data_IF_876148871614
#
_entry.id   IF_876148871614
#
_cell.length_a   1.000
_cell.length_b   1.000
_cell.length_c   1.000
_cell.angle_alpha   90.00
_cell.angle_beta   90.00
_cell.angle_gamma   90.00
#
_symmetry.space_group_name_H-M   'P 1'
#
loop_
_entity.id
_entity.type
_entity.pdbx_description
1 polymer ?
#
# COMPACT_ATOMS: atom_id res chain seq x y z
N UNK A 1 -0.15 -10.28 -22.61
CA UNK A 1 0.17 -9.00 -22.65
C UNK A 1 -1.30 -8.36 -23.01
N UNK A 2 -2.19 -8.40 -24.55
CA UNK A 2 -3.24 -7.73 -24.85
C UNK A 2 -4.53 -8.24 -23.71
N UNK A 3 -4.35 -9.29 -23.38
CA UNK A 3 -5.27 -10.35 -22.12
C UNK A 3 -5.08 -9.87 -20.46
N UNK A 4 -4.13 -8.72 -20.24
CA UNK A 4 -3.98 -8.34 -19.35
C UNK A 4 -4.16 -7.33 -19.36
N UNK A 5 -4.49 -6.23 -20.14
CA UNK A 5 -4.35 -5.08 -20.40
C UNK A 5 -4.80 -4.25 -20.91
N UNK A 6 -5.51 -4.72 -22.28
CA UNK A 6 -6.18 -4.59 -23.25
C UNK A 6 -7.88 -4.36 -23.76
N UNK A 7 -8.37 -5.25 -23.05
CA UNK A 7 -9.87 -5.15 -22.76
C UNK A 7 -10.03 -4.98 -21.59
N UNK A 8 -10.52 -4.66 -20.85
CA UNK A 8 -11.05 -3.63 -19.94
C UNK A 8 -11.79 -4.47 -18.85
N UNK A 9 -11.74 -5.48 -18.23
CA UNK A 9 -12.58 -6.82 -17.10
C UNK A 9 -12.44 -5.79 -15.75
N UNK A 10 -12.07 -4.35 -15.68
CA UNK A 10 -12.31 -3.85 -14.81
C UNK A 10 -13.42 -2.59 -14.98
N UNK A 11 -13.71 -2.21 -16.87
CA UNK A 11 -15.33 -1.70 -16.96
C UNK A 11 -16.64 -1.83 -16.49
N UNK A 12 -16.40 -3.29 -15.69
CA UNK A 12 -17.21 -3.96 -14.70
C UNK A 12 -16.84 -4.04 -13.10
N UNK A 13 -17.72 -4.01 -12.74
CA UNK A 13 -17.36 -3.54 -11.03
C UNK A 13 -17.26 -4.99 -10.47
N UNK A 14 -17.44 -5.62 -11.09
CA UNK A 14 -17.20 -7.18 -10.72
C UNK A 14 -15.67 -7.32 -9.97
N UNK A 15 -14.26 -6.84 -10.25
CA UNK A 15 -13.49 -6.96 -9.46
C UNK A 15 -13.22 -5.83 -8.91
N UNK A 16 -13.49 -4.77 -9.30
CA UNK A 16 -13.07 -3.19 -8.60
C UNK A 16 -13.99 -3.04 -7.53
N UNK A 17 -15.41 -3.42 -6.98
CA UNK A 17 -16.07 -3.47 -6.32
C UNK A 17 -15.24 -4.23 -4.82
N UNK A 18 -14.82 -5.50 -5.12
CA UNK A 18 -14.54 -6.50 -4.31
C UNK A 18 -12.72 -6.08 -3.35
N UNK A 19 -12.23 -5.62 -4.48
CA UNK A 19 -10.61 -4.68 -4.44
C UNK A 19 -10.88 -3.82 -3.43
N UNK A 20 -11.94 -3.08 -4.05
CA UNK A 20 -12.14 -1.79 -2.73
C UNK A 20 -12.30 -1.61 -1.88
N UNK A 21 -13.39 -3.00 -1.39
CA UNK A 21 -13.45 -2.98 -0.66
C UNK A 21 -12.99 -4.46 0.77
N UNK A 22 -11.76 -4.85 0.21
CA UNK A 22 -10.95 -5.59 0.77
C UNK A 22 -9.72 -5.02 0.25
N UNK A 23 -8.81 -3.84 0.56
CA UNK A 23 -7.72 -3.50 -0.17
C UNK A 23 -6.32 -3.78 0.80
N UNK A 24 -6.75 -4.61 1.96
CA UNK A 24 -5.51 -5.73 2.66
C UNK A 24 -5.09 -6.87 1.99
N UNK A 25 -5.98 -7.22 0.75
CA UNK A 25 -6.27 -8.48 0.24
C UNK A 25 -4.70 -8.39 -0.55
N UNK A 26 -3.98 -9.66 -0.14
CA UNK A 26 -2.30 -10.22 -0.49
C UNK A 26 -2.13 -10.16 -2.17
N UNK A 27 -1.49 -9.31 -2.27
CA UNK A 27 -1.03 -9.21 -3.93
C UNK A 27 -0.18 -10.75 -4.26
N UNK A 28 0.35 -11.54 -3.16
CA UNK A 28 1.21 -12.43 -3.69
C UNK A 28 0.74 -13.92 -3.00
N UNK A 29 -0.80 -13.62 -2.15
CA UNK A 29 -1.34 -15.35 -1.62
C UNK A 29 -2.78 -15.03 -2.26
N UNK A 30 -3.41 -16.18 -2.74
CA UNK A 30 -4.79 -16.62 -2.98
C UNK A 30 -5.57 -16.82 -2.04
N UNK A 31 -6.76 -15.81 -1.75
CA UNK A 31 -8.03 -16.27 -0.68
C UNK A 31 -8.94 -17.42 -0.92
N UNK A 32 -8.40 -18.32 -2.00
CA UNK A 32 -9.19 -19.28 -3.03
C UNK A 32 -10.20 -20.43 -2.16
N UNK A 33 -9.48 -20.48 -0.97
CA UNK A 33 -10.25 -21.63 0.12
C UNK A 33 -11.09 -20.58 0.71
N UNK A 34 -11.18 -19.53 1.18
CA UNK A 34 -12.12 -18.77 2.01
C UNK A 34 -13.31 -18.57 1.69
N UNK A 35 -14.00 -18.29 2.36
CA UNK A 35 -15.92 -18.79 2.56
C UNK A 35 -16.58 -17.67 1.47
N UNK A 36 -15.77 -16.19 1.66
CA UNK A 36 -16.19 -15.40 1.20
C UNK A 36 -15.48 -15.47 -0.44
N UNK A 37 -16.34 -15.23 -1.24
CA UNK A 37 -15.74 -15.33 -2.64
C UNK A 37 -15.14 -13.80 -3.32
N UNK A 38 -15.46 -13.07 -2.71
CA UNK A 38 -15.05 -11.61 -3.28
C UNK A 38 -13.71 -11.15 -2.86
N UNK A 39 -13.20 -12.12 -1.97
CA UNK A 39 -11.60 -12.10 -1.44
C UNK A 39 -10.96 -12.36 -2.52
N UNK A 40 -11.55 -13.94 -2.91
CA UNK A 40 -10.85 -13.74 -5.03
C UNK A 40 -11.24 -12.91 -5.92
N UNK A 41 -12.18 -13.08 -5.70
CA UNK A 41 -12.41 -11.47 -6.78
C UNK A 41 -11.62 -10.28 -6.52
N UNK A 42 -11.32 -10.00 -5.43
CA UNK A 42 -10.40 -8.67 -4.87
C UNK A 42 -8.61 -8.91 -5.30
N UNK A 43 -8.20 -10.82 -4.87
CA UNK A 43 -7.07 -11.02 -5.92
C UNK A 43 -7.11 -10.61 -7.03
N UNK A 44 -7.92 -11.19 -8.16
CA UNK A 44 -7.86 -10.60 -9.51
C UNK A 44 -7.69 -8.93 -9.33
N UNK A 45 -8.76 -8.84 -9.13
CA UNK A 45 -8.48 -6.89 -8.80
C UNK A 45 -6.89 -6.44 -8.76
N UNK A 46 -6.24 -7.05 -7.87
CA UNK A 46 -5.13 -6.92 -7.20
C UNK A 46 -4.04 -6.83 -7.92
N UNK A 47 -4.45 -8.27 -8.79
CA UNK A 47 -3.54 -8.37 -9.68
C UNK A 47 -3.49 -7.59 -10.91
N UNK A 48 -4.92 -7.01 -11.56
CA UNK A 48 -4.94 -6.51 -12.84
C UNK A 48 -4.52 -5.36 -12.50
N UNK A 49 -4.70 -4.25 -11.44
CA UNK A 49 -4.41 -3.07 -10.97
C UNK A 49 -2.62 -2.94 -10.87
N UNK A 50 -2.46 -3.58 -10.14
CA UNK A 50 -0.62 -4.31 -10.01
C UNK A 50 -0.06 -3.86 -11.47
N UNK A 51 -0.46 -4.92 -12.30
CA UNK A 51 0.22 -4.86 -13.66
C UNK A 51 -0.34 -3.72 -14.84
N UNK A 52 -1.56 -3.12 -14.49
CA UNK A 52 -1.84 -2.28 -15.37
C UNK A 52 -0.89 -0.71 -14.82
N UNK A 53 -0.83 -0.42 -13.51
CA UNK A 53 0.29 0.10 -12.90
C UNK A 53 2.11 -0.15 -13.90
N UNK A 54 2.05 -1.12 -13.64
CA UNK A 54 3.30 -1.66 -14.18
C UNK A 54 3.37 -1.26 -15.78
N UNK A 55 2.19 -1.66 -16.62
CA UNK A 55 2.02 -0.77 -17.58
C UNK A 55 2.50 0.48 -17.70
N UNK A 56 1.39 1.05 -17.09
CA UNK A 56 1.66 2.55 -17.24
C UNK A 56 3.13 3.58 -17.05
N UNK A 57 3.36 2.69 -16.09
CA UNK A 57 4.94 3.47 -15.57
C UNK A 57 6.33 3.15 -15.97
N UNK A 58 6.29 1.69 -16.49
CA UNK A 58 7.73 1.32 -16.99
C UNK A 58 7.70 0.64 -18.39
N UNK A 59 6.96 1.05 -19.16
CA UNK A 59 6.62 0.57 -21.05
C UNK A 59 5.49 -0.02 -21.52
N UNK A 60 4.63 0.23 -20.81
CA UNK A 60 3.42 -0.36 -21.58
C UNK A 60 3.72 -1.94 -21.80
N UNK A 61 2.87 -2.69 -22.88
CA UNK A 61 2.95 -3.56 -23.04
C UNK A 61 4.07 -4.42 -23.44
N UNK A 62 5.23 -3.88 -23.47
CA UNK A 62 6.31 -4.13 -23.72
C UNK A 62 7.20 -4.97 -22.62
N UNK A 63 6.80 -3.79 -21.25
CA UNK A 63 7.57 -4.20 -19.87
C UNK A 63 7.00 -5.61 -19.32
N UNK A 64 5.30 -5.55 -19.76
CA UNK A 64 4.92 -6.95 -19.16
C UNK A 64 5.00 -8.00 -20.26
N UNK A 65 5.27 -8.07 -21.57
CA UNK A 65 6.03 -9.25 -21.99
C UNK A 65 7.34 -9.38 -21.28
N UNK A 66 8.00 -8.43 -21.07
CA UNK A 66 9.28 -8.80 -20.50
C UNK A 66 8.96 -9.58 -19.23
N UNK A 67 8.27 -9.16 -18.63
CA UNK A 67 7.97 -9.63 -16.98
C UNK A 67 7.60 -11.62 -17.41
N UNK A 68 6.49 -11.35 -17.98
CA UNK A 68 6.04 -12.54 -18.52
C UNK A 68 6.84 -13.93 -19.49
N UNK A 69 8.38 -13.64 -19.94
CA UNK A 69 8.90 -13.83 -20.72
C UNK A 69 10.42 -14.55 -19.77
N UNK A 70 9.97 -14.21 -18.64
CA UNK A 70 11.36 -14.56 -17.26
C UNK A 70 11.44 -15.91 -17.43
N UNK A 71 12.59 -16.59 -17.12
CA UNK A 71 12.20 -17.42 -16.53
C UNK A 71 12.28 -17.71 -14.70
N UNK A 72 12.49 -16.56 -14.28
CA UNK A 72 12.25 -16.64 -12.73
C UNK A 72 10.95 -15.90 -12.71
N UNK A 73 10.04 -16.38 -11.62
CA UNK A 73 8.98 -16.27 -11.35
C UNK A 73 8.63 -15.10 -9.98
N UNK A 74 7.46 -14.84 -10.00
CA UNK A 74 6.92 -13.32 -9.11
C UNK A 74 7.72 -11.87 -9.46
N UNK A 75 8.28 -11.80 -7.89
CA UNK A 75 9.00 -10.40 -7.66
C UNK A 75 10.16 -10.34 -8.42
N UNK A 76 10.99 -11.23 -8.25
CA UNK A 76 12.12 -11.58 -9.16
C UNK A 76 11.99 -10.91 -10.82
N UNK A 77 11.22 -11.61 -11.28
CA UNK A 77 10.59 -11.44 -12.68
C UNK A 77 10.77 -9.94 -12.72
N UNK A 78 9.75 -8.96 -12.32
CA UNK A 78 9.41 -8.00 -12.09
C UNK A 78 10.72 -7.05 -11.85
N UNK A 79 11.70 -7.15 -10.85
CA UNK A 79 12.86 -6.54 -10.27
C UNK A 79 13.84 -6.99 -11.37
N UNK A 80 13.72 -7.72 -12.24
CA UNK A 80 14.98 -8.18 -13.17
C UNK A 80 14.36 -7.36 -14.50
N UNK A 81 13.01 -7.23 -15.11
CA UNK A 81 12.49 -6.26 -15.90
C UNK A 81 12.37 -5.37 -15.57
N UNK A 82 12.66 -4.54 -14.36
CA UNK A 82 12.35 -3.29 -14.70
C UNK A 82 13.93 -2.85 -14.47
N UNK A 83 14.93 -3.48 -14.26
CA UNK A 83 16.07 -3.29 -14.72
C UNK A 83 16.58 -3.40 -15.59
N UNK A 84 16.15 -4.19 -16.36
CA UNK A 84 16.29 -4.39 -17.68
C UNK A 84 16.08 -3.38 -18.97
N UNK A 85 14.72 -2.39 -18.55
CA UNK A 85 14.22 -1.03 -19.17
C UNK A 85 14.75 -0.09 -18.42
N UNK A 86 15.73 0.12 -17.83
CA UNK A 86 16.44 0.89 -17.21
C UNK A 86 16.17 1.56 -16.22
N UNK A 87 15.14 0.93 -15.17
CA UNK A 87 14.47 1.34 -14.35
C UNK A 87 15.24 0.73 -12.50
N UNK A 88 15.48 1.37 -12.10
CA UNK A 88 16.01 0.84 -10.67
C UNK A 88 15.26 0.71 -9.44
N UNK A 89 14.06 1.00 -9.23
CA UNK A 89 13.36 0.84 -7.98
C UNK A 89 13.19 -0.51 -7.19
N UNK A 90 13.52 -1.02 -6.36
CA UNK A 90 13.05 -2.22 -5.60
C UNK A 90 11.73 -2.55 -5.60
N UNK A 91 11.25 -3.84 -4.96
CA UNK A 91 10.01 -4.42 -5.19
C UNK A 91 9.03 -3.34 -4.15
N UNK A 92 9.64 -2.91 -2.79
CA UNK A 92 8.80 -2.37 -1.95
C UNK A 92 8.87 -0.77 -1.91
N UNK A 93 9.66 -0.11 -2.87
CA UNK A 93 9.50 1.22 -3.53
C UNK A 93 7.97 1.09 -4.91
N UNK A 94 8.32 0.24 -5.46
CA UNK A 94 7.27 -0.04 -6.21
C UNK A 94 6.16 -0.87 -5.67
N UNK A 95 5.95 -1.26 -4.74
CA UNK A 95 4.51 -1.67 -3.95
C UNK A 95 4.04 -0.41 -3.16
N UNK A 96 4.93 0.45 -2.72
CA UNK A 96 4.81 1.75 -1.61
C UNK A 96 3.32 2.33 -3.07
N UNK A 97 4.31 3.05 -3.74
CA UNK A 97 3.81 3.66 -4.79
C UNK A 97 2.80 3.32 -5.86
N UNK A 98 2.51 1.77 -5.69
CA UNK A 98 1.14 1.65 -6.39
C UNK A 98 0.12 1.48 -5.55
N UNK A 99 0.33 1.35 -4.02
CA UNK A 99 -0.68 1.74 -2.96
C UNK A 99 -1.29 2.66 -2.83
N UNK A 100 0.20 3.74 -2.48
CA UNK A 100 -0.41 5.22 -3.10
C UNK A 100 -1.74 5.51 -4.22
N UNK A 101 -0.95 5.56 -5.18
CA UNK A 101 -2.01 5.72 -6.21
C UNK A 101 -3.17 4.78 -5.88
N UNK A 102 -3.42 3.43 -5.67
CA UNK A 102 -4.81 2.59 -4.94
C UNK A 102 -5.48 3.51 -4.09
N UNK A 103 -4.96 4.79 -3.46
CA UNK A 103 -5.60 5.74 -2.92
C UNK A 103 -6.10 6.89 -2.90
N UNK A 104 -5.60 7.66 -3.74
CA UNK A 104 -4.97 8.78 -4.15
C UNK A 104 -5.57 9.19 -5.56
N UNK A 105 -5.01 7.98 -6.39
CA UNK A 105 -5.47 7.92 -8.09
C UNK A 105 -5.43 9.42 -8.58
N UNK A 106 -4.33 10.16 -8.42
CA UNK A 106 -4.44 11.15 -9.21
C UNK A 106 -2.83 11.45 -9.61
N UNK A 107 -2.81 11.44 -10.91
CA UNK A 107 -1.32 11.35 -11.87
C UNK A 107 -0.67 12.92 -11.98
N UNK A 108 -1.45 14.09 -11.35
CA UNK A 108 -0.55 15.02 -11.08
C UNK A 108 0.24 15.15 -10.36
N UNK A 109 0.59 13.91 -8.80
CA UNK A 109 1.57 13.96 -8.42
C UNK A 109 2.67 12.97 -8.53
N UNK A 110 3.96 12.76 -7.97
CA UNK A 110 5.35 12.31 -8.18
C UNK A 110 4.77 12.09 -9.42
N UNK A 111 5.39 12.94 -10.28
CA UNK A 111 5.24 12.59 -12.27
C UNK A 111 4.57 11.55 -12.66
N UNK A 112 3.24 11.49 -11.65
CA UNK A 112 2.66 10.56 -12.26
C UNK A 112 2.13 9.13 -11.52
N UNK A 113 3.16 9.16 -10.53
CA UNK A 113 3.58 7.57 -10.25
C UNK A 113 2.18 7.02 -9.00
N UNK A 114 1.31 8.37 -8.32
CA UNK A 114 0.44 8.11 -7.19
C UNK A 114 -0.86 8.58 -8.17
N UNK A 115 -0.85 7.45 -9.54
CA UNK A 115 -2.71 7.87 -9.60
C UNK A 115 -2.21 6.56 -11.22
N UNK A 116 -3.10 6.34 -12.06
CA UNK A 116 -3.46 5.69 -13.62
C UNK A 116 -4.09 6.84 -14.20
N UNK A 117 -4.18 6.29 -15.75
CA UNK A 117 -4.28 7.30 -16.83
C UNK A 117 -5.45 6.40 -17.44
N UNK A 118 -5.66 4.71 -17.14
CA UNK A 118 -6.83 4.06 -17.75
C UNK A 118 -7.69 3.74 -17.31
N UNK A 119 -7.68 3.32 -15.24
CA UNK A 119 -8.19 3.36 -14.36
C UNK A 119 -8.59 4.07 -13.75
N UNK A 120 -9.79 3.78 -12.86
CA UNK A 120 -10.17 4.89 -11.93
C UNK A 120 -10.54 3.77 -10.61
N UNK A 121 -10.15 4.40 -9.81
CA UNK A 121 -9.92 3.37 -8.36
C UNK A 121 -10.08 4.46 -6.93
N UNK A 122 -10.23 3.75 -5.84
CA UNK A 122 -10.80 4.59 -4.87
C UNK A 122 -10.71 3.62 -3.86
N UNK A 123 -9.77 3.05 -2.80
CA UNK A 123 -9.86 1.81 -1.49
C UNK A 123 -10.49 2.59 -1.25
N UNK A 124 -11.41 1.64 -0.42
CA UNK A 124 -12.05 1.78 1.31
C UNK A 124 -10.84 2.03 2.41
N UNK A 125 -11.54 3.14 3.24
CA UNK A 125 -10.44 3.13 4.47
C UNK A 125 -11.57 1.98 5.51
N UNK A 126 -10.12 1.69 6.40
CA UNK A 126 -10.55 0.60 7.16
C UNK A 126 -10.97 0.96 8.16
N UNK A 127 -12.20 0.43 8.40
CA UNK A 127 -12.98 0.88 9.88
C UNK A 127 -13.51 2.24 9.48
N UNK A 128 -14.15 2.86 10.50
CA UNK A 128 -14.23 4.84 11.10
C UNK A 128 -13.31 4.82 11.18
N UNK A 129 -13.48 7.04 10.60
CA UNK A 129 -12.78 7.76 10.87
C UNK A 129 -12.41 7.66 12.20
N UNK A 130 -11.04 7.78 12.71
CA UNK A 130 -10.22 8.36 13.89
C UNK A 130 -10.77 9.52 13.74
N UNK A 131 -11.39 10.37 15.16
CA UNK A 131 -11.50 11.27 15.10
C UNK A 131 -10.99 11.96 16.45
N UNK A 132 -10.48 11.41 17.47
CA UNK A 132 -9.78 11.67 18.67
C UNK A 132 -8.24 12.24 18.42
N UNK A 133 -8.33 13.44 18.77
CA UNK A 133 -6.85 13.99 19.06
C UNK A 133 -6.01 13.45 19.84
N UNK A 134 -6.20 12.33 20.57
CA UNK A 134 -5.02 11.12 20.50
C UNK A 134 -5.72 9.91 21.02
N UNK A 135 -4.53 8.78 20.21
CA UNK A 135 -5.02 7.51 20.27
C UNK A 135 -4.51 6.62 21.37
N UNK A 136 -4.59 6.11 22.13
CA UNK A 136 -3.80 4.98 23.02
C UNK A 136 -3.05 4.12 21.98
N UNK A 137 -2.67 2.82 22.46
CA UNK A 137 -2.33 2.02 21.97
C UNK A 137 -2.86 1.38 21.32
N UNK A 138 -3.16 0.92 19.63
CA UNK A 138 -4.33 0.39 19.24
C UNK A 138 -3.33 -0.61 18.36
N UNK A 139 -3.65 -1.87 18.19
CA UNK A 139 -3.33 -2.98 17.81
C UNK A 139 -4.12 -3.20 16.49
N UNK A 140 -3.61 -3.61 15.55
CA UNK A 140 -4.10 -4.13 14.44
C UNK A 140 -3.21 -5.31 13.61
N UNK A 141 -3.68 -5.53 12.28
CA UNK A 141 -2.97 -6.54 11.44
C UNK A 141 -2.96 -6.56 10.46
N UNK A 142 -1.82 -6.78 9.17
CA UNK A 142 -2.28 -6.46 8.24
C UNK A 142 -1.33 -7.33 7.06
N UNK A 143 -2.10 -8.15 6.46
CA UNK A 143 -1.25 -9.76 5.28
C UNK A 143 0.06 -8.84 4.69
N UNK A 144 0.77 -10.19 4.64
CA UNK A 144 2.03 -10.00 3.61
C UNK A 144 1.50 -9.34 2.42
N UNK A 145 1.80 -8.60 1.86
CA UNK A 145 1.55 -7.65 0.40
C UNK A 145 0.13 -7.39 0.87
N UNK A 146 -0.49 -7.42 1.67
CA UNK A 146 -1.57 -6.95 1.77
C UNK A 146 -1.63 -4.95 2.53
N UNK A 147 -2.56 -4.39 2.03
CA UNK A 147 -2.11 -2.70 2.96
C UNK A 147 -3.57 -2.12 3.61
N UNK A 148 -3.46 -1.79 4.73
CA UNK A 148 -4.29 -0.85 5.27
C UNK A 148 -4.30 0.50 5.14
N UNK A 149 -5.60 1.38 5.27
CA UNK A 149 -5.42 2.63 4.64
C UNK A 149 -6.45 2.81 6.04
N UNK A 150 -5.45 3.99 6.99
CA UNK A 150 -6.13 4.40 8.36
C UNK A 150 -6.19 5.73 8.17
N UNK A 151 -7.75 6.19 8.39
CA UNK A 151 -7.87 7.63 8.19
C UNK A 151 -8.57 8.23 9.56
N UNK A 152 -7.60 9.17 9.78
CA UNK A 152 -7.93 10.48 11.04
C UNK A 152 -8.44 11.71 10.67
N UNK A 153 -9.39 12.35 10.91
CA UNK A 153 -9.88 13.49 10.82
C UNK A 153 -9.64 14.37 11.88
N UNK A 154 -8.23 14.82 11.91
CA UNK A 154 -8.12 15.57 13.12
C UNK A 154 -8.52 16.87 12.50
N UNK A 155 -8.53 18.08 13.69
CA UNK A 155 -8.51 19.69 13.84
C UNK A 155 -7.06 20.00 13.16
N UNK A 156 -7.33 21.06 11.99
CA UNK A 156 -6.11 21.46 11.07
C UNK A 156 -4.61 21.78 12.12
N UNK A 157 -5.42 22.36 13.57
CA UNK A 157 -4.14 22.57 14.45
C UNK A 157 -3.41 22.07 15.15
N UNK A 158 -4.13 20.70 15.03
CA UNK A 158 -3.87 19.74 16.24
C UNK A 158 -2.56 18.75 15.54
N UNK A 159 -1.11 19.06 16.44
CA UNK A 159 -0.10 18.41 15.77
C UNK A 159 -0.60 16.27 15.40
N UNK A 160 -0.08 15.83 14.77
CA UNK A 160 -0.21 14.43 14.21
C UNK A 160 1.40 14.05 14.27
N UNK A 161 1.47 13.18 15.34
CA UNK A 161 2.31 12.23 15.92
C UNK A 161 2.41 10.96 15.91
N UNK A 162 2.69 10.22 14.98
CA UNK A 162 2.81 9.09 15.07
C UNK A 162 3.74 8.08 15.82
N UNK A 163 3.52 7.01 16.32
CA UNK A 163 4.43 6.03 16.93
C UNK A 163 4.07 4.79 16.51
N UNK A 164 4.52 3.48 16.02
CA UNK A 164 4.22 2.37 15.24
C UNK A 164 5.24 2.20 15.63
N UNK A 165 4.53 0.57 16.07
CA UNK A 165 5.72 -0.78 15.88
C UNK A 165 4.65 -2.15 15.05
N UNK A 166 5.42 -2.43 14.27
CA UNK A 166 5.44 -4.01 13.76
C UNK A 166 5.62 -4.97 14.71
N UNK A 167 5.25 -6.44 14.04
CA UNK A 167 6.23 -7.64 14.18
C UNK A 167 7.94 -7.80 14.07
N UNK A 168 8.28 -8.19 14.42
CA UNK A 168 10.07 -8.26 14.39
C UNK A 168 10.05 -9.27 13.04
N UNK A 169 9.29 -10.34 12.59
CA UNK A 169 9.61 -11.42 11.57
C UNK A 169 9.32 -10.48 10.10
N UNK A 170 8.24 -9.70 10.56
CA UNK A 170 7.92 -8.62 9.25
C UNK A 170 8.87 -7.63 9.04
N UNK A 171 8.52 -7.11 7.69
CA UNK A 171 9.32 -5.83 6.87
C UNK A 171 7.49 -5.00 7.29
N UNK A 172 7.94 -3.40 6.98
CA UNK A 172 6.76 -2.85 7.21
C UNK A 172 7.34 -1.80 6.37
N UNK A 173 6.30 -0.92 5.45
CA UNK A 173 6.35 0.06 4.82
C UNK A 173 5.33 0.79 5.26
N UNK A 174 5.31 2.12 5.86
CA UNK A 174 4.40 3.08 6.51
C UNK A 174 4.53 4.37 5.77
N UNK A 175 3.61 4.82 5.22
CA UNK A 175 3.33 6.34 4.27
C UNK A 175 2.34 7.12 5.60
N UNK A 176 2.50 8.31 5.54
CA UNK A 176 1.29 9.29 5.80
C UNK A 176 1.15 10.13 4.47
N UNK A 177 0.43 9.66 4.31
CA UNK A 177 -0.53 10.95 3.22
C UNK A 177 -1.13 12.25 4.24
N UNK A 178 -0.50 13.20 3.87
CA UNK A 178 -0.81 14.70 4.96
C UNK A 178 -2.12 15.59 3.12
N UNK A 179 -3.66 15.74 3.93
CA UNK A 179 -4.52 16.31 3.30
C UNK A 179 -4.77 17.65 3.88
N UNK A 180 -4.77 18.76 2.75
CA UNK A 180 -5.31 20.21 3.14
C UNK A 180 -6.16 20.75 2.02
N UNK A 181 -7.25 20.92 2.76
CA UNK A 181 -8.46 21.30 1.50
C UNK A 181 -8.21 22.69 0.81
N UNK A 182 -6.56 22.85 0.77
CA UNK A 182 -5.94 24.24 0.03
C UNK A 182 -5.12 23.82 -0.56
N UNK A 183 -4.19 22.48 -0.66
CA UNK A 183 -3.04 22.42 -1.01
C UNK A 183 -2.85 21.06 -1.43
N UNK A 184 -2.14 21.00 -2.28
CA UNK A 184 -1.20 19.34 -2.81
C UNK A 184 -1.06 18.68 -1.68
N UNK A 185 -1.74 17.21 -1.67
CA UNK A 185 -1.45 16.12 -0.64
C UNK A 185 -0.06 16.13 -0.65
N UNK A 186 1.06 16.02 0.58
CA UNK A 186 2.41 15.78 1.03
C UNK A 186 1.92 14.09 1.44
N UNK A 187 2.95 13.16 0.46
CA UNK A 187 3.12 12.17 0.77
C UNK A 187 4.47 11.91 1.78
N UNK A 188 4.69 10.81 2.78
CA UNK A 188 5.65 10.97 3.47
C UNK A 188 5.89 9.46 3.77
N UNK A 189 7.12 8.69 3.61
CA UNK A 189 7.22 7.34 3.79
C UNK A 189 8.08 7.69 5.74
N UNK A 190 7.62 6.90 6.28
CA UNK A 190 8.04 6.89 7.86
C UNK A 190 8.81 6.01 7.34
N UNK A 191 10.50 5.89 7.97
CA UNK A 191 11.25 4.73 8.10
C UNK A 191 10.89 4.06 9.14
N UNK A 192 10.78 3.04 8.65
CA UNK A 192 11.00 1.80 9.87
C UNK A 192 11.87 0.77 9.89
N UNK A 193 12.95 1.31 11.09
CA UNK A 193 14.03 0.36 11.79
C UNK A 193 13.97 -0.75 11.70
N UNK A 194 15.00 -1.36 11.77
CA UNK A 194 15.12 -3.37 11.72
C UNK A 194 14.40 -4.09 12.85
N UNK A 195 14.05 -3.28 13.79
CA UNK A 195 13.48 -3.71 14.78
C UNK A 195 11.73 -3.23 14.78
N UNK A 196 11.42 -2.85 13.43
CA UNK A 196 10.41 -2.41 13.37
C UNK A 196 9.26 -1.52 13.46
N UNK A 197 10.19 -0.82 14.52
CA UNK A 197 9.90 0.80 15.12
C UNK A 197 9.77 1.45 13.83
N UNK A 198 8.59 2.36 14.19
CA UNK A 198 8.57 3.98 13.41
C UNK A 198 8.40 5.00 13.90
N UNK A 199 8.59 6.20 14.05
CA UNK A 199 7.65 7.24 14.31
C UNK A 199 7.82 8.37 13.29
N UNK A 200 6.44 9.32 13.19
CA UNK A 200 6.68 10.67 12.20
C UNK A 200 5.93 11.73 13.36
N UNK A 201 6.35 12.83 13.08
CA UNK A 201 6.27 14.00 13.16
C UNK A 201 5.81 15.23 12.47
N UNK A 202 4.33 16.03 12.21
CA UNK A 202 4.29 16.79 12.01
C UNK A 202 4.56 18.25 12.27
N UNK A 203 5.16 18.28 13.69
CA UNK A 203 5.43 19.58 14.40
C UNK A 203 7.10 19.50 14.15
N UNK A 204 8.08 18.69 13.94
CA UNK A 204 9.30 18.31 13.95
C UNK A 204 9.70 19.22 12.72
N UNK A 205 8.41 18.50 11.44
CA UNK A 205 8.12 19.09 10.01
C UNK A 205 7.84 20.42 9.52
N UNK A 206 7.31 20.98 10.43
CA UNK A 206 6.70 22.45 10.80
C UNK A 206 5.16 21.99 9.45
N UNK A 207 4.91 21.42 9.32
CA UNK A 207 3.72 20.96 8.44
C UNK A 207 2.17 21.17 9.71
N UNK A 208 1.19 21.41 9.05
CA UNK A 208 -0.10 21.14 9.32
C UNK A 208 -0.82 20.23 8.29
N UNK A 209 -2.06 19.20 8.63
CA UNK A 209 -2.75 18.62 8.10
C UNK A 209 -4.14 18.87 8.10
N UNK A 210 -5.31 19.61 7.49
CA UNK A 210 -6.62 18.85 8.02
C UNK A 210 -6.97 17.27 8.37
N UNK A 211 -6.55 16.62 7.49
CA UNK A 211 -6.58 15.25 7.50
C UNK A 211 -5.31 14.10 7.36
N UNK A 212 -5.37 12.97 8.08
CA UNK A 212 -4.05 12.27 7.79
C UNK A 212 -4.43 10.57 7.36
N UNK A 213 -3.82 10.59 6.40
CA UNK A 213 -4.12 8.90 5.92
C UNK A 213 -3.40 8.38 6.18
N UNK A 214 -2.78 6.86 7.24
CA UNK A 214 -2.03 5.55 6.95
C UNK A 214 -1.90 5.04 6.31
N UNK A 215 -1.23 4.46 5.03
CA UNK A 215 -1.06 3.53 3.97
C UNK A 215 0.43 1.98 4.76
N UNK A 216 -0.71 1.56 5.09
CA UNK A 216 0.59 0.40 5.72
C UNK A 216 0.50 -0.78 4.96
N UNK A 217 1.72 -0.82 4.90
CA UNK A 217 1.99 -2.48 4.06
C UNK A 217 2.94 -3.36 5.25
N UNK A 218 2.23 -4.42 4.81
CA UNK A 218 3.70 -5.67 5.62
C UNK A 218 4.62 -6.22 4.30
N UNK A 219 5.68 -7.07 4.49
CA UNK A 219 6.49 -7.83 3.65
C UNK A 219 6.91 -8.78 4.22
N UNK A 220 7.69 -9.96 3.75
CA UNK A 220 8.43 -10.52 3.96
C UNK A 220 9.83 -10.25 3.85
N UNK A 221 10.69 -10.18 4.79
CA UNK A 221 11.88 -9.93 5.47
C UNK A 221 13.16 -10.83 4.34
N UNK A 222 12.42 -12.10 3.71
CA UNK A 222 13.10 -12.99 2.96
C UNK A 222 12.55 -13.38 1.91
N UNK A 223 13.10 -13.88 0.70
CA UNK A 223 12.69 -14.37 -0.19
C UNK A 223 10.98 -14.58 0.26
N UNK A 224 10.37 -14.18 -1.27
CA UNK A 224 8.76 -14.41 -1.10
C UNK A 224 8.86 -15.64 -1.63
N UNK A 225 8.75 -17.09 -0.36
CA UNK A 225 8.59 -18.53 -1.47
C UNK A 225 7.44 -18.28 -2.34
N UNK A 226 7.43 -19.26 -3.41
CA UNK A 226 6.34 -19.56 -4.19
C UNK A 226 5.22 -20.24 -3.98
N UNK A 227 4.14 -19.41 -3.37
CA UNK A 227 3.35 -19.79 -2.66
C UNK A 227 2.28 -20.45 -3.74
N UNK A 228 1.58 -21.77 -2.35
CA UNK A 228 0.48 -22.26 -3.03
C UNK A 228 -0.87 -21.46 -2.93
N UNK A 229 -1.63 -21.28 -4.09
CA UNK A 229 -2.69 -20.45 -3.94
C UNK A 229 -3.73 -21.22 -3.27
N UNK A 230 -3.67 -21.81 -2.21
CA UNK A 230 -4.80 -22.26 -1.24
C UNK A 230 -4.76 -21.95 0.10
N UNK A 231 -3.60 -20.89 0.69
CA UNK A 231 -3.84 -20.24 1.73
C UNK A 231 -3.63 -18.76 1.55
N UNK A 232 -4.23 -18.02 2.51
CA UNK A 232 -4.31 -17.00 2.28
C UNK A 232 -2.98 -16.48 3.09
N UNK A 233 -2.21 -15.13 3.13
CA UNK A 233 -1.47 -14.11 3.65
C UNK A 233 -1.24 -14.75 4.98
N UNK A 234 -0.30 -14.78 5.73
CA UNK A 234 -0.20 -14.54 7.41
C UNK A 234 -0.37 -13.41 7.54
N UNK A 235 -1.14 -12.62 7.87
CA UNK A 235 -1.44 -11.33 9.06
C UNK A 235 -0.42 -10.99 10.08
N UNK A 236 0.11 -9.87 10.03
CA UNK A 236 1.46 -9.29 10.40
C UNK A 236 0.68 -8.25 11.30
N UNK A 237 1.02 -8.61 12.65
CA UNK A 237 0.35 -7.84 13.61
C UNK A 237 1.64 -6.51 13.87
N UNK A 238 0.43 -5.90 14.25
CA UNK A 238 1.13 -4.31 14.47
C UNK A 238 0.44 -3.21 15.55
N UNK A 239 1.32 -2.56 16.07
CA UNK A 239 0.66 -1.21 16.55
C UNK A 239 0.71 -0.21 16.25
N UNK A 240 -0.18 1.21 16.63
CA UNK A 240 -0.01 2.76 16.37
C UNK A 240 -0.12 3.19 17.67
N UNK A 241 -0.26 4.46 18.19
CA UNK A 241 -0.15 5.59 19.08
C UNK A 241 -0.32 6.72 18.08
N UNK A 242 -1.12 7.70 18.54
CA UNK A 242 -1.00 8.41 17.87
C UNK A 242 -1.32 9.94 19.03
N UNK A 243 -0.81 10.93 19.28
CA UNK A 243 -0.10 11.77 20.24
C UNK A 243 -0.34 11.54 22.03
N UNK A 244 0.43 10.59 21.63
CA UNK A 244 0.47 10.13 23.11
C UNK A 244 0.49 11.32 24.36
N UNK A 245 -0.62 11.10 25.03
CA UNK A 245 -0.63 12.13 26.24
C UNK A 245 0.81 11.33 27.67
N UNK A 246 2.07 11.64 27.00
CA UNK A 246 3.36 10.74 27.71
C UNK A 246 4.83 10.71 27.21
N UNK A 247 5.64 10.36 27.81
CA UNK A 247 6.84 9.91 26.84
C UNK A 247 6.79 9.72 25.23
N UNK A 248 7.50 9.79 24.52
CA UNK A 248 7.54 9.54 23.02
C UNK A 248 8.64 8.73 23.65
N UNK A 249 8.02 7.37 22.62
CA UNK A 249 9.28 5.82 22.97
C UNK A 249 10.33 6.77 21.51
N UNK A 250 11.20 7.74 21.76
CA UNK A 250 12.68 7.92 21.04
C UNK A 250 13.67 6.34 21.67
N UNK A 251 13.07 5.58 20.83
CA UNK A 251 14.10 4.56 20.87
C UNK A 251 14.93 4.95 19.66
N UNK A 252 16.27 5.22 19.91
CA UNK A 252 17.53 4.94 19.67
C UNK A 252 18.01 5.42 17.92
#
# INVERSE_FOLDING_TARGET
>A
AEYLIGEDPFSITTYKNPLQANPDISLTYWAYNEPNPDLVLANYGASYTFFMYLAEHYGGSSFIQDVVKRSTDGIDSVEQSLASFGYNPDFKELFRNWTIANYLDNTTLEDGFYGYDNVTITMSIEGSPYTNSAIPRTENEVPYWGTDYLFFDLPSDTPFNLEFKGDDQAGYIVTVILSNTSSIPLVMPVDISTLGYGNFSTEELGITADEVTLVISSYTKGSTPNYNDTKTAPAQSYWFMMNPSGVTISLG
#
